data_IF_991288296018
#
_entry.id   IF_991288296018
#
_cell.length_a   1.000
_cell.length_b   1.000
_cell.length_c   1.000
_cell.angle_alpha   90.00
_cell.angle_beta   90.00
_cell.angle_gamma   90.00
#
_symmetry.space_group_name_H-M   'P 1'
#
loop_
_entity.id
_entity.type
_entity.pdbx_description
1 polymer ?
#
# COMPACT_ATOMS: atom_id res chain seq x y z
N UNK A 1 12.86 11.50 5.43
CA UNK A 1 11.66 11.61 5.94
C UNK A 1 10.43 12.23 4.68
N UNK A 2 9.53 11.68 3.97
CA UNK A 2 9.31 12.18 2.59
C UNK A 2 7.63 13.58 2.86
N UNK A 3 7.44 13.15 4.17
CA UNK A 3 6.06 14.29 4.48
C UNK A 3 6.40 15.78 5.11
N UNK A 4 7.89 15.33 5.33
CA UNK A 4 8.49 16.81 6.33
C UNK A 4 7.56 17.12 7.36
N UNK A 5 6.88 18.32 7.64
CA UNK A 5 6.00 19.02 8.55
C UNK A 5 4.96 18.22 8.63
N UNK A 6 4.13 18.21 7.62
CA UNK A 6 2.96 17.21 7.25
C UNK A 6 3.01 16.26 7.82
N UNK A 7 3.93 15.52 8.53
CA UNK A 7 3.74 13.95 9.14
C UNK A 7 3.40 14.38 10.48
N UNK A 8 3.43 15.70 11.24
CA UNK A 8 2.80 16.02 12.60
C UNK A 8 1.28 16.46 12.85
N UNK A 9 0.81 16.56 11.30
CA UNK A 9 -0.37 16.87 10.92
C UNK A 9 -1.15 15.67 10.92
N UNK A 10 -0.70 14.36 10.42
CA UNK A 10 -1.01 13.46 10.04
C UNK A 10 -2.24 12.84 11.30
N UNK A 11 -3.38 12.28 11.31
CA UNK A 11 -4.35 11.53 12.28
C UNK A 11 -3.40 9.99 13.08
N UNK A 12 -3.98 10.04 14.36
CA UNK A 12 -2.54 9.24 14.96
C UNK A 12 -2.32 7.95 14.87
N UNK A 13 -3.94 6.95 14.14
CA UNK A 13 -4.04 5.99 13.62
C UNK A 13 -3.18 5.69 12.52
N UNK A 14 -2.29 6.77 11.61
CA UNK A 14 -1.68 6.92 10.28
C UNK A 14 -0.53 7.08 10.87
N UNK A 15 -0.04 7.94 11.76
CA UNK A 15 1.40 7.66 12.22
C UNK A 15 1.86 6.80 12.96
N UNK A 16 1.29 5.85 14.08
CA UNK A 16 0.89 4.61 14.82
C UNK A 16 1.28 3.35 13.39
N UNK A 17 0.63 3.77 12.12
CA UNK A 17 0.81 2.78 11.33
C UNK A 17 2.40 2.61 10.51
N UNK A 18 2.52 3.83 10.23
CA UNK A 18 4.00 4.16 9.53
C UNK A 18 5.17 4.55 10.55
N UNK A 19 5.25 4.86 11.67
CA UNK A 19 6.14 4.73 12.60
C UNK A 19 6.36 3.14 13.38
N UNK A 20 6.57 2.07 12.45
CA UNK A 20 7.11 1.05 12.95
C UNK A 20 8.38 1.05 12.81
N UNK A 21 8.73 0.90 14.42
CA UNK A 21 10.45 0.56 14.70
C UNK A 21 11.26 -0.28 14.37
N UNK A 22 10.73 -1.62 14.78
CA UNK A 22 11.23 -2.76 14.37
C UNK A 22 10.34 -3.95 13.29
N UNK A 23 8.95 -3.79 14.21
CA UNK A 23 8.19 -4.89 13.34
C UNK A 23 6.72 -4.30 14.04
N UNK A 24 5.79 -4.40 13.40
CA UNK A 24 4.33 -4.54 13.51
C UNK A 24 3.20 -4.93 13.01
N UNK A 25 2.83 -5.85 13.74
CA UNK A 25 1.49 -6.27 13.08
C UNK A 25 -0.13 -5.51 13.18
N UNK A 26 -1.04 -5.70 11.84
CA UNK A 26 -2.05 -5.33 11.89
C UNK A 26 -3.36 -6.33 11.90
N UNK A 27 -4.43 -5.84 11.93
CA UNK A 27 -5.36 -7.06 11.32
C UNK A 27 -6.73 -6.26 11.42
N UNK A 28 -7.66 -7.00 10.65
CA UNK A 28 -8.92 -6.43 10.23
C UNK A 28 -9.56 -6.95 8.77
N UNK A 29 -10.37 -6.26 8.11
CA UNK A 29 -11.13 -6.60 7.52
C UNK A 29 -11.57 -5.68 6.46
N UNK A 30 -11.20 -6.14 4.73
CA UNK A 30 -11.11 -5.32 3.67
C UNK A 30 -12.18 -5.97 2.36
N UNK A 31 -12.91 -5.29 1.66
CA UNK A 31 -13.80 -6.02 0.95
C UNK A 31 -12.55 -5.68 -0.75
N UNK A 32 -12.40 -6.33 -1.33
CA UNK A 32 -11.76 -6.80 -2.51
C UNK A 32 -12.67 -6.84 -3.73
N UNK A 33 -12.77 -5.99 -4.49
CA UNK A 33 -13.37 -6.40 -6.10
C UNK A 33 -12.12 -6.31 -7.43
N UNK A 34 -12.44 -6.68 -7.86
CA UNK A 34 -11.20 -7.28 -9.36
C UNK A 34 -12.09 -6.65 -10.78
N UNK A 35 -11.70 -6.09 -11.36
CA UNK A 35 -11.64 -5.89 -12.92
C UNK A 35 -12.26 -7.44 -13.82
N UNK A 36 -13.02 -7.25 -14.29
CA UNK A 36 -14.01 -8.18 -14.99
C UNK A 36 -13.17 -8.42 -16.73
N UNK A 37 -11.49 -8.29 -16.76
CA UNK A 37 -10.57 -8.34 -17.95
C UNK A 37 -9.67 -9.69 -17.28
N UNK A 38 -9.43 -10.51 -18.41
CA UNK A 38 -8.42 -11.78 -18.17
C UNK A 38 -7.25 -11.21 -18.08
N UNK A 39 -6.72 -10.28 -17.80
CA UNK A 39 -5.72 -9.60 -17.75
C UNK A 39 -5.47 -8.53 -16.70
N UNK A 40 -6.72 -8.56 -15.62
CA UNK A 40 -7.26 -8.46 -14.37
C UNK A 40 -6.95 -9.68 -13.76
N UNK A 41 -7.40 -10.57 -14.21
CA UNK A 41 -6.91 -11.84 -13.45
C UNK A 41 -5.47 -12.37 -12.89
N UNK A 42 -4.76 -12.37 -14.25
CA UNK A 42 -3.42 -12.02 -14.44
C UNK A 42 -2.52 -11.71 -13.80
N UNK A 43 -2.85 -10.18 -13.71
CA UNK A 43 -1.95 -9.21 -12.81
C UNK A 43 -2.32 -9.51 -11.46
N UNK A 44 -3.62 -9.83 -10.80
CA UNK A 44 -4.39 -10.40 -9.67
C UNK A 44 -3.75 -11.73 -9.05
N UNK A 45 -3.33 -12.68 -9.82
CA UNK A 45 -2.39 -13.54 -9.93
C UNK A 45 -1.20 -13.33 -9.66
N UNK A 46 -0.24 -12.31 -10.61
CA UNK A 46 1.15 -12.08 -9.98
C UNK A 46 1.43 -11.33 -8.98
N UNK A 47 0.30 -10.67 -8.29
CA UNK A 47 0.02 -9.52 -7.34
C UNK A 47 -0.07 -10.96 -6.22
N UNK A 48 -0.86 -11.61 -6.36
CA UNK A 48 -1.36 -12.68 -5.05
C UNK A 48 -2.85 -12.12 -4.43
N UNK A 49 -3.61 -11.29 -5.52
CA UNK A 49 -4.70 -10.60 -4.47
C UNK A 49 -5.54 -11.94 -4.59
N UNK A 50 -6.53 -12.02 -3.60
CA UNK A 50 -7.90 -12.79 -3.35
C UNK A 50 -8.66 -12.56 -4.69
N UNK A 51 -9.48 -13.42 -4.79
CA UNK A 51 -11.00 -13.42 -5.58
C UNK A 51 -11.84 -12.10 -4.99
N UNK A 52 -12.77 -11.29 -5.95
CA UNK A 52 -13.39 -10.78 -5.31
C UNK A 52 -14.41 -11.42 -4.27
N UNK A 53 -14.38 -10.01 -2.84
CA UNK A 53 -14.83 -10.71 -1.79
C UNK A 53 -15.21 -9.89 -1.19
N UNK A 54 -16.23 -10.06 -0.29
CA UNK A 54 -16.54 -9.08 0.83
C UNK A 54 -16.38 -9.41 2.13
N UNK A 55 -15.71 -8.18 2.83
CA UNK A 55 -15.58 -8.80 4.43
C UNK A 55 -14.31 -9.56 4.82
N UNK A 56 -13.43 -9.97 3.77
CA UNK A 56 -11.98 -11.14 4.29
C UNK A 56 -11.14 -10.47 5.41
N UNK A 57 -11.10 -11.22 5.76
CA UNK A 57 -9.68 -10.87 7.09
C UNK A 57 -8.56 -10.29 6.30
N UNK A 58 -7.74 -9.04 7.00
CA UNK A 58 -6.45 -8.99 6.23
C UNK A 58 -5.51 -8.90 7.18
N UNK A 59 -4.61 -9.27 6.84
CA UNK A 59 -2.96 -8.71 8.18
C UNK A 59 -2.50 -7.75 7.16
N UNK A 60 -1.94 -7.02 8.26
CA UNK A 60 -0.50 -6.40 7.39
C UNK A 60 0.83 -6.80 8.30
N UNK A 61 1.80 -6.85 8.02
CA UNK A 61 3.34 -7.17 8.62
C UNK A 61 4.29 -5.48 7.82
N UNK A 62 4.41 -4.94 9.26
CA UNK A 62 5.49 -4.29 8.75
C UNK A 62 6.71 -4.35 9.76
N UNK A 63 7.78 -4.69 8.61
CA UNK A 63 9.13 -5.11 9.12
C UNK A 63 10.02 -3.66 8.54
N UNK A 64 10.69 -3.23 9.36
CA UNK A 64 11.92 -2.20 8.91
C UNK A 64 13.38 -2.89 9.54
N UNK A 65 13.75 -2.48 7.96
CA UNK A 65 15.25 -3.02 8.17
C UNK A 65 16.35 -1.58 7.49
N UNK A 66 16.63 -1.17 8.48
CA UNK A 66 17.27 0.52 8.30
C UNK A 66 16.40 0.95 7.49
N UNK A 67 16.79 1.79 6.23
CA UNK A 67 16.09 2.73 5.51
C UNK A 67 15.03 2.12 4.61
N UNK A 68 15.38 0.66 4.69
CA UNK A 68 13.99 -0.23 3.92
C UNK A 68 12.38 -0.68 5.04
N UNK A 69 11.29 -0.91 4.07
CA UNK A 69 10.42 -1.23 4.86
C UNK A 69 10.02 -2.76 4.38
N UNK A 70 10.01 -3.90 5.03
CA UNK A 70 9.36 -4.67 3.85
C UNK A 70 7.55 -4.95 4.39
N UNK A 71 6.72 -4.27 3.29
CA UNK A 71 5.29 -5.02 3.81
C UNK A 71 4.59 -5.99 3.23
N UNK A 72 4.43 -7.30 4.04
CA UNK A 72 3.50 -8.64 3.56
C UNK A 72 2.15 -8.02 4.44
N UNK A 73 1.23 -8.60 2.79
CA UNK A 73 -0.18 -8.07 3.67
C UNK A 73 -0.78 -9.37 2.85
N UNK A 74 -1.72 -10.24 3.83
CA UNK A 74 -2.54 -11.38 3.41
C UNK A 74 -3.72 -10.51 4.04
N UNK A 75 -4.90 -11.49 2.46
CA UNK A 75 -6.18 -11.15 2.50
C UNK A 75 -6.48 -12.55 2.64
N UNK A 76 -6.93 -12.95 3.53
CA UNK A 76 -7.67 -14.84 3.40
C UNK A 76 -6.66 -15.78 3.01
N UNK A 77 -5.22 -15.48 3.14
CA UNK A 77 -4.51 -16.40 3.13
C UNK A 77 -3.90 -16.26 1.38
N UNK A 78 -4.07 -15.26 0.92
CA UNK A 78 -3.68 -14.63 -0.34
C UNK A 78 -2.57 -13.32 -0.09
N UNK A 79 -1.47 -14.17 -0.10
CA UNK A 79 -0.35 -13.12 0.47
C UNK A 79 0.67 -12.59 -0.52
N UNK A 80 1.17 -11.30 -0.14
CA UNK A 80 2.05 -10.47 -1.07
C UNK A 80 2.56 -9.41 -0.42
N UNK A 81 3.80 -8.96 -1.08
CA UNK A 81 4.95 -8.10 -0.34
C UNK A 81 5.59 -7.17 -0.83
N UNK A 82 5.77 -5.94 -0.72
CA UNK A 82 6.42 -5.32 -1.30
C UNK A 82 7.58 -4.30 -0.52
N UNK A 83 8.23 -3.47 -0.83
CA UNK A 83 9.51 -2.79 -0.39
C UNK A 83 9.13 -0.84 -0.65
N UNK A 84 9.03 -0.68 0.89
CA UNK A 84 9.08 0.70 1.10
C UNK A 84 10.46 1.20 1.04
N UNK A 85 10.94 2.27 0.20
CA UNK A 85 11.96 2.89 0.73
C UNK A 85 11.77 4.63 0.64
N UNK A 86 12.49 5.70 0.71
CA UNK A 86 12.92 6.94 0.78
C UNK A 86 13.36 7.30 -0.68
N UNK A 87 12.73 7.77 -1.69
CA UNK A 87 13.62 7.75 -3.50
C UNK A 87 14.34 8.64 -2.99
N UNK A 88 15.17 8.27 -3.76
CA UNK A 88 16.45 9.23 -4.26
C UNK A 88 16.59 9.33 -6.03
N UNK A 89 17.30 10.04 -6.33
CA UNK A 89 17.98 10.91 -7.83
C UNK A 89 16.53 10.67 -8.64
N UNK A 90 16.06 9.59 -9.85
CA UNK A 90 15.09 9.56 -10.30
C UNK A 90 13.65 9.67 -9.45
N UNK A 91 13.63 9.01 -8.73
CA UNK A 91 12.76 9.29 -7.27
C UNK A 91 12.64 10.11 -6.23
N UNK A 92 13.93 11.19 -6.34
CA UNK A 92 13.79 12.05 -5.34
C UNK A 92 12.39 12.75 -4.84
N UNK A 93 12.53 13.06 -3.53
CA UNK A 93 11.13 13.38 -3.23
C UNK A 93 10.13 12.49 -2.93
N UNK A 94 10.17 11.41 -3.58
CA UNK A 94 8.96 10.32 -3.65
C UNK A 94 9.11 9.45 -2.26
N UNK A 95 7.78 8.69 -2.16
CA UNK A 95 8.33 7.44 -1.24
C UNK A 95 7.90 6.04 -2.21
N UNK A 96 9.08 5.39 -2.76
CA UNK A 96 9.41 4.27 -3.54
C UNK A 96 8.60 2.49 -3.09
N UNK A 97 7.51 2.35 -3.55
CA UNK A 97 7.51 1.35 -3.18
C UNK A 97 7.33 0.36 -4.61
N UNK A 98 8.00 -0.91 -4.15
CA UNK A 98 9.50 -2.19 -5.10
C UNK A 98 7.71 -3.09 -5.30
N UNK A 99 7.93 -3.89 -6.05
CA UNK A 99 7.18 -4.96 -6.35
C UNK A 99 7.66 -5.74 -7.13
N UNK A 100 8.05 -6.84 -7.12
CA UNK A 100 9.15 -7.45 -8.04
C UNK A 100 10.02 -6.66 -8.95
N UNK A 101 9.27 -6.60 -10.74
CA UNK A 101 10.59 -5.88 -10.93
C UNK A 101 9.92 -4.64 -11.26
N UNK A 102 8.79 -4.44 -11.18
CA UNK A 102 7.94 -3.07 -10.93
C UNK A 102 8.32 -1.85 -9.59
N UNK A 103 8.81 -0.80 -9.93
CA UNK A 103 9.32 0.01 -8.68
C UNK A 103 8.17 1.52 -9.28
N UNK A 104 7.34 2.24 -7.99
CA UNK A 104 6.73 3.24 -8.23
C UNK A 104 6.93 3.86 -7.33
N UNK A 105 7.23 5.29 -7.90
CA UNK A 105 7.50 6.80 -6.98
C UNK A 105 6.17 7.41 -6.56
N UNK A 106 5.88 7.70 -5.10
CA UNK A 106 4.57 8.12 -5.66
C UNK A 106 5.07 9.30 -4.37
N UNK A 107 3.96 10.47 -5.07
CA UNK A 107 4.21 11.87 -3.79
C UNK A 107 2.83 11.36 -2.93
N UNK A 108 3.38 11.67 -1.90
CA UNK A 108 2.54 11.78 -0.44
C UNK A 108 1.99 13.09 -0.33
N UNK A 109 0.34 13.42 -0.47
CA UNK A 109 -0.66 14.61 -0.13
C UNK A 109 -1.43 14.63 1.00
N UNK A 110 -1.30 15.38 1.74
CA UNK A 110 -2.42 15.57 2.94
C UNK A 110 -3.00 16.48 2.98
N UNK A 111 -4.50 15.98 2.41
CA UNK A 111 -5.55 17.20 2.54
C UNK A 111 -6.84 16.83 3.45
N UNK A 112 -7.11 17.68 4.45
CA UNK A 112 -8.13 17.37 4.83
C UNK A 112 -8.31 15.99 5.77
N UNK A 113 -7.48 15.78 6.41
CA UNK A 113 -6.52 14.24 7.19
C UNK A 113 -7.07 13.26 6.40
N UNK A 114 -6.87 13.39 4.95
CA UNK A 114 -6.92 11.90 4.38
C UNK A 114 -5.29 12.29 3.55
N UNK A 115 -4.61 10.80 3.73
CA UNK A 115 -3.22 10.68 3.56
C UNK A 115 -3.58 10.14 1.48
N UNK A 116 -2.79 11.09 0.90
CA UNK A 116 -3.21 10.71 -0.35
C UNK A 116 -1.86 10.31 -0.99
N UNK A 117 -1.76 9.31 -2.29
CA UNK A 117 -0.31 8.63 -2.96
C UNK A 117 -0.88 9.05 -4.37
N UNK A 118 -0.05 9.46 -4.60
CA UNK A 118 0.05 10.19 -6.09
C UNK A 118 1.17 9.52 -6.86
N UNK A 119 0.65 8.29 -7.95
CA UNK A 119 1.88 8.30 -8.51
C UNK A 119 3.00 9.06 -9.42
N UNK A 120 3.84 9.16 -9.63
CA UNK A 120 5.04 10.31 -10.35
C UNK A 120 5.54 9.72 -11.35
N UNK A 121 6.24 8.27 -10.90
CA UNK A 121 7.28 7.87 -11.75
C UNK A 121 7.34 6.41 -11.22
N UNK A 122 7.15 5.27 -12.30
CA UNK A 122 7.83 4.20 -12.18
C UNK A 122 9.08 3.90 -13.02
N UNK A 123 9.42 2.78 -13.00
CA UNK A 123 10.58 1.79 -13.32
C UNK A 123 10.42 0.32 -13.62
N UNK A 124 10.26 -0.52 -15.09
CA UNK A 124 9.82 -1.82 -14.98
C UNK A 124 11.30 -1.93 -15.33
N UNK A 125 12.14 -3.18 -14.46
CA UNK A 125 13.23 -3.79 -14.36
C UNK A 125 14.45 -3.04 -14.19
N UNK A 126 14.12 -1.45 -13.27
CA UNK A 126 15.20 -0.25 -13.68
C UNK A 126 15.00 0.85 -14.67
N UNK A 127 14.34 0.26 -15.79
CA UNK A 127 14.47 1.27 -16.86
C UNK A 127 12.93 2.34 -16.65
N UNK A 128 13.05 3.87 -16.55
CA UNK A 128 12.39 4.58 -16.75
C UNK A 128 11.05 4.33 -17.54
N UNK A 129 10.02 4.19 -17.74
CA UNK A 129 8.51 3.94 -17.86
C UNK A 129 7.95 5.50 -18.57
N UNK A 130 6.86 5.25 -19.58
CA UNK A 130 6.38 6.83 -19.74
C UNK A 130 5.50 6.84 -18.39
N UNK A 131 5.03 7.84 -17.99
CA UNK A 131 4.17 8.11 -17.23
C UNK A 131 2.51 7.92 -17.45
N UNK A 132 2.29 7.60 -18.91
CA UNK A 132 0.54 7.51 -18.87
C UNK A 132 0.38 5.98 -18.93
N UNK A 133 1.63 5.15 -18.79
CA UNK A 133 1.38 3.30 -19.00
C UNK A 133 1.76 3.43 -17.34
N UNK A 134 1.83 3.67 -16.32
CA UNK A 134 1.91 3.77 -14.83
C UNK A 134 0.31 3.49 -14.50
N UNK A 135 -0.27 2.75 -13.33
CA UNK A 135 -1.18 2.29 -12.72
C UNK A 135 -1.53 3.85 -12.37
N UNK A 136 -2.79 4.25 -12.64
CA UNK A 136 -3.71 5.18 -11.83
C UNK A 136 -4.39 4.17 -10.97
N UNK A 137 -5.43 5.25 -9.95
CA UNK A 137 -6.98 5.21 -9.66
C UNK A 137 -6.54 5.89 -8.31
N UNK A 138 -7.27 5.57 -7.67
CA UNK A 138 -7.57 6.39 -6.07
C UNK A 138 -6.73 5.28 -4.33
N UNK A 139 -5.61 6.18 -4.29
CA UNK A 139 -4.94 5.58 -3.32
C UNK A 139 -5.05 6.52 -2.11
N UNK A 140 -5.96 6.22 -0.96
CA UNK A 140 -5.78 6.87 0.11
C UNK A 140 -6.10 6.26 1.43
N UNK A 141 -5.39 6.84 2.47
CA UNK A 141 -5.36 6.30 3.61
C UNK A 141 -6.38 7.66 4.90
N UNK A 142 -7.31 6.98 5.54
CA UNK A 142 -8.34 7.91 6.19
C UNK A 142 -8.45 7.28 7.60
N UNK A 143 -8.71 7.98 8.76
CA UNK A 143 -9.29 7.46 10.09
C UNK A 143 -11.23 7.73 9.93
N UNK A 144 -11.46 6.64 10.54
CA UNK A 144 -12.95 7.00 10.50
C UNK A 144 -12.94 5.85 11.79
N UNK A 145 -14.06 5.65 12.65
CA UNK A 145 -14.11 5.00 13.84
C UNK A 145 -13.04 4.56 14.61
N UNK A 146 -12.12 5.81 15.25
CA UNK A 146 -10.40 5.38 15.29
C UNK A 146 -9.99 3.91 15.07
N UNK A 147 -10.09 3.82 13.49
CA UNK A 147 -9.43 2.80 12.63
C UNK A 147 -8.65 3.21 11.45
N UNK A 148 -7.33 3.21 11.33
CA UNK A 148 -6.98 3.05 9.88
C UNK A 148 -7.94 2.56 9.02
N UNK A 149 -8.17 3.04 7.95
CA UNK A 149 -8.76 2.61 6.97
C UNK A 149 -7.98 2.82 5.71
N UNK A 150 -7.64 2.43 4.64
CA UNK A 150 -7.39 2.20 3.54
C UNK A 150 -8.27 2.22 2.29
N UNK A 151 -7.92 2.50 1.23
CA UNK A 151 -8.75 2.42 -0.15
C UNK A 151 -7.75 2.50 -1.42
N UNK A 152 -7.32 1.60 -2.01
CA UNK A 152 -6.74 1.29 -2.75
C UNK A 152 -7.34 0.62 -4.09
N UNK A 153 -6.90 1.92 -5.45
CA UNK A 153 -7.67 1.15 -6.15
C UNK A 153 -6.41 1.44 -7.57
N UNK A 154 -6.17 -0.12 -8.15
CA UNK A 154 -5.46 -0.09 -9.39
C UNK A 154 -6.18 -0.04 -10.50
N UNK A 155 -6.34 1.02 -11.93
CA UNK A 155 -6.37 0.99 -13.06
C UNK A 155 -5.32 1.04 -13.88
N UNK A 156 -5.19 0.26 -14.65
CA UNK A 156 -4.18 0.37 -16.21
C UNK A 156 -4.48 1.15 -17.22
N UNK A 157 -4.22 1.81 -18.10
CA UNK A 157 -4.66 2.50 -19.20
C UNK A 157 -5.26 1.86 -20.09
N UNK A 158 -4.69 0.49 -20.25
CA UNK A 158 -5.05 -0.54 -21.78
C UNK A 158 -5.82 -1.57 -21.37
N UNK A 159 -5.70 -1.73 -19.55
CA UNK A 159 -6.64 -2.95 -19.38
C UNK A 159 -8.15 -2.39 -18.48
N UNK A 160 -8.34 -1.44 -17.82
CA UNK A 160 -9.32 -0.90 -17.20
C UNK A 160 -9.16 -1.18 -15.56
N UNK A 161 -10.25 -0.99 -14.98
CA UNK A 161 -9.79 -1.85 -13.70
C UNK A 161 -9.25 -3.03 -13.86
N UNK A 162 -8.42 -3.18 -12.87
CA UNK A 162 -7.93 -4.41 -12.08
C UNK A 162 -8.26 -4.82 -10.62
N UNK A 163 -7.90 -3.99 -9.79
CA UNK A 163 -8.53 -4.47 -8.38
C UNK A 163 -8.76 -2.91 -7.81
N UNK A 164 -10.26 -3.26 -6.77
CA UNK A 164 -9.54 -2.51 -5.24
C UNK A 164 -10.14 -3.18 -4.19
N UNK A 165 -9.24 -2.58 -3.54
CA UNK A 165 -9.54 -3.27 -1.90
C UNK A 165 -9.52 -2.21 -0.86
N UNK A 166 -10.37 -2.08 -0.04
CA UNK A 166 -10.56 -1.14 0.36
C UNK A 166 -10.72 -2.09 1.97
N UNK A 167 -10.74 -1.60 3.61
CA UNK A 167 -11.34 -1.12 4.63
C UNK A 167 -10.20 -1.14 5.53
N UNK A 168 -10.24 -1.50 6.66
CA UNK A 168 -9.77 -1.12 8.15
C UNK A 168 -8.88 -1.78 8.81
N UNK A 169 -7.98 -1.47 9.38
CA UNK A 169 -7.37 -2.01 10.52
C UNK A 169 -6.90 -1.53 11.95
N UNK A 170 -6.67 -2.52 12.81
CA UNK A 170 -5.85 -2.33 14.11
C UNK A 170 -4.64 -2.74 14.14
N UNK A 171 -3.95 -2.09 14.86
CA UNK A 171 -2.37 -2.48 15.29
C UNK A 171 -3.12 -4.02 16.45
N UNK A 172 -2.41 -5.32 16.24
CA UNK A 172 -2.48 -6.51 16.68
C UNK A 172 -0.94 -6.29 17.44
N UNK A 173 -1.25 -6.26 18.51
CA UNK A 173 -0.01 -6.62 19.62
C UNK A 173 -0.41 -7.53 19.82
N UNK A 174 1.04 -8.29 19.37
CA UNK A 174 1.31 -10.11 19.85
C UNK A 174 1.63 -9.98 21.32
N UNK A 175 0.96 -10.64 22.16
CA UNK A 175 1.78 -10.21 23.77
C UNK A 175 2.52 -11.59 23.51
N UNK A 176 3.25 -11.49 24.04
CA UNK A 176 4.54 -12.49 24.18
C UNK A 176 4.65 -13.33 25.07
N UNK A 177 3.71 -14.20 24.99
CA UNK A 177 3.90 -15.52 25.82
C UNK A 177 4.86 -15.96 26.00
N UNK A 178 5.38 -15.10 27.11
CA UNK A 178 6.80 -16.05 27.45
C UNK A 178 6.66 -17.07 28.30
N UNK A 179 7.26 -18.51 27.87
CA UNK A 179 7.18 -19.77 28.49
C UNK A 179 8.57 -19.50 28.79
#
# INVERSE_FOLDING_TARGET
QVLGDAWAELPTEIRELHCAENHKCFRGRANVTRGRSLLADVVAWFVGFPSASDKVPVSVEIQRTGKCEVWKRDFDGHAFSSEITVGEGYFSQLICERFGPFKFGMGLDLDNATLHYVPRRWTLLGIPMPRFLAPAGKMVETVLDDKFNFHVEVVLPVVGHIVTYQGWLKEHTQVAVNS
#
